data_IF_824881480230
#
_entry.id   IF_824881480230
#
_cell.length_a   1.000
_cell.length_b   1.000
_cell.length_c   1.000
_cell.angle_alpha   90.00
_cell.angle_beta   90.00
_cell.angle_gamma   90.00
#
_symmetry.space_group_name_H-M   'P 1'
#
loop_
_entity.id
_entity.type
_entity.pdbx_description
1 polymer ?
#
# COMPACT_ATOMS: atom_id res chain seq x y z
N UNK A 1 -9.86 15.13 2.05
CA UNK A 1 -8.77 15.53 2.49
C UNK A 1 -7.88 14.67 3.16
N UNK A 2 -8.55 14.61 4.47
CA UNK A 2 -7.85 13.97 5.65
C UNK A 2 -7.53 12.33 5.32
N UNK A 3 -8.78 11.70 4.73
CA UNK A 3 -8.81 10.06 4.47
C UNK A 3 -7.35 9.80 3.72
N UNK A 4 -7.24 10.78 2.60
CA UNK A 4 -5.73 10.59 1.66
C UNK A 4 -4.58 10.86 2.34
N UNK A 5 -4.50 11.94 2.93
CA UNK A 5 -3.53 12.06 3.89
C UNK A 5 -3.04 10.79 4.83
N UNK A 6 -3.76 10.48 5.45
CA UNK A 6 -3.94 9.62 6.32
C UNK A 6 -3.08 8.08 6.10
N UNK A 7 -3.79 7.66 4.54
CA UNK A 7 -3.95 7.06 3.72
C UNK A 7 -1.88 6.78 3.57
N UNK A 8 -1.73 8.34 3.02
CA UNK A 8 -0.60 8.03 2.87
C UNK A 8 0.62 8.00 3.75
N UNK A 9 0.21 8.50 5.52
CA UNK A 9 1.04 8.32 5.99
C UNK A 9 1.54 7.10 6.83
N UNK A 10 0.05 6.58 6.69
CA UNK A 10 -0.26 5.50 7.53
C UNK A 10 0.68 4.26 6.49
N UNK A 11 0.55 4.29 4.96
CA UNK A 11 1.30 3.53 3.92
C UNK A 11 3.11 3.89 4.04
N UNK A 12 3.08 4.98 4.31
CA UNK A 12 5.09 5.74 4.60
C UNK A 12 5.45 4.36 6.11
N UNK A 13 4.31 4.79 6.82
CA UNK A 13 4.75 4.25 8.38
C UNK A 13 4.52 2.50 8.31
N UNK A 14 4.39 1.82 7.39
CA UNK A 14 4.06 0.55 7.23
C UNK A 14 5.41 -0.24 6.06
N UNK A 15 5.96 0.78 5.40
CA UNK A 15 6.97 0.81 4.65
C UNK A 15 8.59 0.83 5.11
N UNK A 16 8.53 1.77 6.20
CA UNK A 16 9.55 1.78 7.64
C UNK A 16 9.28 0.57 8.46
N UNK A 17 8.57 0.48 8.99
CA UNK A 17 7.95 -1.31 9.56
C UNK A 17 8.88 -2.27 9.06
N UNK A 18 8.07 -2.36 7.59
CA UNK A 18 8.43 -3.27 6.46
C UNK A 18 10.10 -3.75 6.52
N UNK A 19 11.01 -2.65 6.55
CA UNK A 19 12.65 -2.30 6.59
C UNK A 19 12.92 -3.43 7.87
N UNK A 20 12.00 -3.72 8.53
CA UNK A 20 12.44 -4.44 10.24
C UNK A 20 11.42 -5.96 9.88
N UNK A 21 10.72 -5.97 8.60
CA UNK A 21 10.44 -7.60 8.70
C UNK A 21 10.77 -8.56 9.12
N UNK A 22 12.51 -8.41 8.26
CA UNK A 22 13.07 -10.18 8.57
C UNK A 22 13.43 -10.60 9.88
N UNK A 23 13.23 -9.14 10.91
CA UNK A 23 13.62 -9.02 12.65
C UNK A 23 12.25 -9.75 13.04
N UNK A 24 11.39 -9.74 12.40
CA UNK A 24 10.01 -10.12 13.21
C UNK A 24 9.94 -11.95 13.56
N UNK A 25 9.27 -12.07 14.82
CA UNK A 25 8.78 -13.58 14.41
C UNK A 25 7.99 -13.63 13.69
N UNK A 26 7.38 -15.20 14.05
CA UNK A 26 6.41 -15.36 13.24
C UNK A 26 4.48 -14.79 13.09
N UNK A 27 4.47 -14.20 14.52
CA UNK A 27 3.23 -13.79 15.04
C UNK A 27 3.40 -12.08 14.02
N UNK A 28 4.69 -11.82 14.35
CA UNK A 28 4.78 -10.23 13.82
C UNK A 28 4.69 -9.98 12.66
N UNK A 29 5.21 -11.18 11.86
CA UNK A 29 4.80 -11.26 9.65
C UNK A 29 3.61 -11.25 9.58
N UNK A 30 2.81 -12.43 10.60
CA UNK A 30 1.89 -12.45 10.12
C UNK A 30 1.02 -11.20 10.25
N UNK A 31 0.92 -10.66 11.16
CA UNK A 31 0.09 -9.10 11.81
C UNK A 31 0.89 -7.94 10.60
N UNK A 32 1.64 -8.14 10.33
CA UNK A 32 2.47 -7.03 9.04
C UNK A 32 1.97 -7.19 7.82
N UNK A 33 2.06 -8.38 7.31
CA UNK A 33 1.15 -8.81 6.12
C UNK A 33 -0.53 -8.38 6.32
N UNK A 34 -1.13 -8.90 7.09
CA UNK A 34 -2.75 -8.43 7.42
C UNK A 34 -2.91 -6.95 7.33
N UNK A 35 -1.98 -6.15 8.22
CA UNK A 35 -2.35 -4.46 8.04
C UNK A 35 -1.50 -4.06 6.59
N UNK A 36 -1.08 -4.72 5.85
CA UNK A 36 -0.39 -4.02 4.41
C UNK A 36 -1.37 -4.50 3.65
N UNK A 37 -2.14 -5.72 3.71
CA UNK A 37 -3.30 -6.03 3.12
C UNK A 37 -4.37 -5.19 3.33
N UNK A 38 -4.81 -4.48 4.29
CA UNK A 38 -5.81 -3.71 4.85
C UNK A 38 -5.32 -2.62 4.40
N UNK A 39 -4.48 -1.80 4.14
CA UNK A 39 -3.93 -0.80 3.98
C UNK A 39 -4.45 -1.08 2.18
N UNK A 40 -3.84 -1.59 1.42
CA UNK A 40 -4.29 -1.78 0.19
C UNK A 40 -5.51 -2.18 -0.21
N UNK A 41 -6.40 -2.65 0.78
CA UNK A 41 -8.27 -2.58 0.68
C UNK A 41 -8.45 -1.06 0.44
N UNK A 42 -7.92 -0.15 1.62
CA UNK A 42 -8.42 0.87 1.60
C UNK A 42 -8.35 2.03 0.73
N UNK A 43 -6.70 1.39 -0.01
CA UNK A 43 -6.04 2.30 -0.74
C UNK A 43 -6.92 2.01 -2.11
N UNK A 44 -7.67 0.74 -2.50
CA UNK A 44 -8.39 0.39 -3.98
C UNK A 44 -9.47 1.21 -3.29
N UNK A 45 -10.33 1.09 -2.53
CA UNK A 45 -11.55 1.72 -2.46
C UNK A 45 -11.20 3.16 -2.63
N UNK A 46 -10.17 3.62 -2.07
CA UNK A 46 -9.89 5.23 -2.29
C UNK A 46 -9.96 5.23 -3.96
N UNK A 47 -9.29 4.73 -4.47
CA UNK A 47 -8.94 4.73 -6.15
C UNK A 47 -10.22 4.28 -6.76
N UNK A 48 -11.35 3.62 -6.56
CA UNK A 48 -12.68 3.37 -6.91
C UNK A 48 -13.50 4.28 -6.62
N UNK A 49 -13.61 4.91 -5.38
CA UNK A 49 -14.41 6.30 -5.46
C UNK A 49 -13.80 7.41 -6.23
N UNK A 50 -12.72 7.61 -6.05
CA UNK A 50 -11.93 8.26 -7.36
C UNK A 50 -12.37 8.18 -8.40
N UNK A 51 -12.14 7.06 -9.03
CA UNK A 51 -12.39 6.94 -10.82
C UNK A 51 -14.42 7.09 -11.03
N UNK A 52 -14.82 6.95 -9.76
CA UNK A 52 -16.13 7.20 -9.87
C UNK A 52 -16.89 8.35 -9.74
N UNK A 53 -15.76 9.27 -8.98
CA UNK A 53 -16.30 10.99 -8.57
C UNK A 53 -15.72 11.99 -9.57
N UNK A 54 -16.54 12.76 -10.16
CA UNK A 54 -16.28 14.37 -10.88
C UNK A 54 -16.09 15.43 -10.14
N UNK A 55 -15.24 14.79 -9.16
CA UNK A 55 -14.86 16.05 -7.74
C UNK A 55 -13.52 16.37 -8.68
N UNK A 56 -12.99 17.71 -9.14
CA UNK A 56 -11.92 17.82 -8.87
C UNK A 56 -10.71 17.99 -8.30
N UNK A 57 -11.11 18.10 -6.71
CA UNK A 57 -10.03 18.22 -5.71
C UNK A 57 -9.76 16.45 -5.74
N UNK A 58 -10.40 15.73 -6.02
CA UNK A 58 -10.12 13.98 -6.31
C UNK A 58 -8.76 14.41 -7.55
N UNK A 59 -8.96 14.91 -8.55
CA UNK A 59 -8.02 14.69 -9.60
C UNK A 59 -6.59 15.24 -9.78
N UNK A 60 -6.64 16.47 -8.84
CA UNK A 60 -5.41 16.71 -8.23
C UNK A 60 -4.59 15.95 -7.23
N UNK A 61 -5.18 15.35 -6.27
CA UNK A 61 -4.58 14.41 -5.29
C UNK A 61 -3.87 13.26 -6.15
N UNK A 62 -4.52 12.52 -7.66
CA UNK A 62 -3.97 11.77 -8.33
C UNK A 62 -2.88 12.31 -9.15
N UNK A 63 -3.04 13.41 -9.69
CA UNK A 63 -1.76 14.18 -10.17
C UNK A 63 -0.27 14.34 -9.55
N UNK A 64 -0.71 14.83 -7.90
CA UNK A 64 0.39 14.63 -7.18
C UNK A 64 1.19 13.07 -6.84
N UNK A 65 0.22 12.45 -6.62
CA UNK A 65 0.46 11.28 -6.71
C UNK A 65 1.17 10.61 -7.36
N UNK A 66 0.33 10.92 -8.59
CA UNK A 66 1.66 10.49 -10.13
C UNK A 66 2.75 11.20 -10.53
N UNK A 67 2.73 12.59 -9.88
CA UNK A 67 4.22 13.52 -9.84
C UNK A 67 5.61 12.73 -8.37
N UNK A 68 5.11 12.10 -7.78
CA UNK A 68 5.62 11.92 -6.35
C UNK A 68 6.27 10.08 -7.20
N UNK A 69 5.61 9.25 -7.53
CA UNK A 69 5.48 8.00 -8.37
C UNK A 69 6.51 7.76 -9.25
N UNK A 70 6.25 8.96 -10.12
CA UNK A 70 6.71 9.37 -11.38
C UNK A 70 8.43 9.69 -11.26
N UNK A 71 8.50 10.41 -9.76
CA UNK A 71 10.06 10.25 -9.80
C UNK A 71 10.61 8.90 -9.14
N UNK A 72 10.12 7.78 -9.30
CA UNK A 72 11.01 6.61 -9.49
C UNK A 72 10.40 5.82 -10.84
N UNK A 73 10.13 6.73 -11.09
CA UNK A 73 9.50 5.81 -12.64
C UNK A 73 8.58 4.50 -12.72
N UNK A 74 7.70 4.81 -11.49
CA UNK A 74 6.42 3.76 -11.13
C UNK A 74 4.78 4.44 -11.19
N UNK A 75 4.02 3.83 -11.82
CA UNK A 75 2.95 4.15 -11.42
C UNK A 75 2.02 3.60 -10.33
N UNK A 76 1.14 4.40 -10.04
CA UNK A 76 0.30 3.83 -8.68
C UNK A 76 0.19 2.49 -8.95
N UNK A 77 -0.99 2.22 -10.20
CA UNK A 77 -1.32 0.50 -10.33
C UNK A 77 0.12 -0.50 -10.54
N UNK A 78 1.74 -0.19 -10.75
CA UNK A 78 2.42 -1.07 -11.12
C UNK A 78 2.79 -1.03 -9.49
N UNK A 79 3.05 0.60 -8.45
CA UNK A 79 3.37 -0.32 -7.16
C UNK A 79 2.26 -0.94 -6.21
N UNK A 80 1.04 -0.76 -6.74
CA UNK A 80 -0.17 -2.14 -6.33
C UNK A 80 0.23 -3.34 -6.39
N UNK A 81 0.35 -3.69 -8.26
CA UNK A 81 1.29 -5.05 -8.53
C UNK A 81 1.78 -5.63 -8.06
N UNK A 82 3.60 -4.72 -7.44
CA UNK A 82 4.36 -4.90 -7.20
C UNK A 82 4.14 -5.82 -5.58
N UNK A 83 3.45 -4.35 -4.88
CA UNK A 83 3.09 -5.00 -3.45
C UNK A 83 2.55 -5.96 -3.18
N UNK A 84 1.28 -6.57 -3.50
CA UNK A 84 0.70 -8.08 -4.05
C UNK A 84 1.30 -9.09 -4.00
N UNK A 85 2.04 -9.18 -5.08
CA UNK A 85 3.30 -10.10 -5.06
C UNK A 85 3.91 -10.45 -4.40
N UNK A 86 4.52 -9.27 -3.20
CA UNK A 86 5.64 -9.30 -2.18
C UNK A 86 4.63 -9.91 -1.26
N UNK A 87 3.39 -9.50 -1.19
CA UNK A 87 2.52 -9.80 -0.05
C UNK A 87 2.53 -11.20 -0.35
N UNK A 88 1.90 -11.40 -1.62
CA UNK A 88 1.23 -13.26 -1.64
C UNK A 88 3.40 -14.19 -1.23
N UNK A 89 4.43 -13.33 -1.63
CA UNK A 89 5.52 -14.27 -1.29
C UNK A 89 5.52 -14.28 0.10
N UNK A 90 5.53 -13.48 0.83
CA UNK A 90 5.33 -13.32 2.53
C UNK A 90 4.53 -14.32 2.77
N UNK A 91 3.75 -14.27 2.99
CA UNK A 91 2.32 -15.55 2.96
C UNK A 91 2.63 -16.68 2.38
N UNK A 92 3.45 -16.85 1.37
CA UNK A 92 4.01 -18.63 1.00
C UNK A 92 5.36 -18.76 1.88
N UNK A 93 5.97 -17.97 2.22
CA UNK A 93 6.97 -18.16 3.09
C UNK A 93 6.20 -18.59 4.57
N UNK A 94 5.99 -17.73 5.06
CA UNK A 94 5.32 -17.94 6.18
C UNK A 94 4.27 -19.69 6.46
N UNK A 95 3.35 -19.70 5.70
CA UNK A 95 3.10 -21.41 5.46
C UNK A 95 4.55 -22.20 5.31
N UNK A 96 5.23 -22.20 4.70
CA UNK A 96 6.40 -23.09 4.79
C UNK A 96 7.54 -23.21 5.81
N UNK A 97 7.01 -21.73 6.89
CA UNK A 97 7.38 -22.04 8.15
C UNK A 97 6.63 -22.90 9.03
N UNK A 98 5.47 -22.84 8.52
CA UNK A 98 4.31 -23.82 9.67
C UNK A 98 4.63 -25.78 9.71
#
# INVERSE_FOLDING_TARGET
QQEAKQLFEDYHSLMQLGGSYGKFDREGKKIFIEQMESMMDRYRIFMKRFELSDDFMAQMTVEQLNTQLGQFGITPKQMFEQMEMTLEKMKSELEKQS
#
